data_IF_641673000831
#
_entry.id   IF_641673000831
#
_cell.length_a   1.000
_cell.length_b   1.000
_cell.length_c   1.000
_cell.angle_alpha   90.00
_cell.angle_beta   90.00
_cell.angle_gamma   90.00
#
_symmetry.space_group_name_H-M   'P 1'
#
loop_
_entity.id
_entity.type
_entity.pdbx_description
1 polymer ?
#
# COMPACT_ATOMS: atom_id res chain seq x y z
N UNK A 1 27.03 3.23 -16.29
CA UNK A 1 26.12 3.55 -17.61
C UNK A 1 25.22 2.36 -17.09
N UNK A 2 24.05 3.04 -16.71
CA UNK A 2 22.59 2.49 -16.47
C UNK A 2 21.88 2.50 -17.84
N UNK A 3 21.93 0.92 -18.12
CA UNK A 3 21.63 0.51 -19.47
C UNK A 3 20.35 0.54 -19.24
N UNK A 4 19.56 1.73 -19.56
CA UNK A 4 17.99 1.93 -19.77
C UNK A 4 17.43 1.01 -20.98
N UNK A 5 16.31 -0.23 -20.02
CA UNK A 5 16.13 -0.98 -21.30
C UNK A 5 14.80 -0.25 -21.81
N UNK A 6 15.03 -1.01 -23.24
CA UNK A 6 14.21 -0.24 -24.50
C UNK A 6 12.28 -0.34 -24.00
N UNK A 7 11.99 -1.03 -22.29
CA UNK A 7 10.47 -0.85 -22.06
C UNK A 7 10.19 0.65 -22.13
N UNK A 8 11.03 2.09 -22.10
CA UNK A 8 11.01 3.38 -21.78
C UNK A 8 9.93 3.74 -23.48
N UNK A 9 10.34 2.84 -23.84
CA UNK A 9 9.32 3.23 -25.61
C UNK A 9 8.07 2.59 -26.15
N UNK A 10 7.42 2.40 -25.23
CA UNK A 10 5.88 2.18 -25.02
C UNK A 10 5.18 2.83 -23.85
N UNK A 11 5.05 4.51 -23.49
CA UNK A 11 4.51 5.13 -22.58
C UNK A 11 5.28 4.99 -21.46
N UNK A 12 6.40 5.33 -21.47
CA UNK A 12 7.87 5.15 -20.69
C UNK A 12 6.91 6.01 -19.22
N UNK A 13 7.14 4.88 -18.42
CA UNK A 13 6.49 5.17 -16.92
C UNK A 13 7.92 4.76 -16.28
N UNK A 14 8.28 5.43 -15.43
CA UNK A 14 9.69 5.06 -14.45
C UNK A 14 9.31 4.27 -13.40
N UNK A 15 10.00 3.65 -13.02
CA UNK A 15 10.17 2.32 -11.81
C UNK A 15 9.66 3.15 -10.31
N UNK A 16 10.12 4.67 -10.60
CA UNK A 16 9.78 5.64 -9.89
C UNK A 16 8.69 6.42 -9.38
N UNK A 17 7.76 6.29 -10.99
CA UNK A 17 6.31 6.68 -10.90
C UNK A 17 5.16 5.84 -10.90
N UNK A 18 6.13 4.08 -11.01
CA UNK A 18 4.94 3.20 -11.35
C UNK A 18 4.92 3.18 -9.29
N UNK A 19 6.03 2.93 -9.04
CA UNK A 19 6.21 3.21 -6.83
C UNK A 19 5.16 4.30 -6.68
N UNK A 20 4.76 5.42 -7.09
CA UNK A 20 3.97 6.48 -6.20
C UNK A 20 2.76 5.85 -6.73
N UNK A 21 2.82 5.57 -7.58
CA UNK A 21 1.13 5.58 -8.19
C UNK A 21 0.51 4.10 -7.57
N UNK A 22 1.56 2.98 -7.14
CA UNK A 22 1.40 1.99 -6.41
C UNK A 22 0.93 2.32 -4.76
N UNK A 23 1.05 3.01 -4.20
CA UNK A 23 1.10 3.60 -3.19
C UNK A 23 0.03 4.62 -3.03
N UNK A 24 -0.44 5.19 -3.84
CA UNK A 24 -1.90 6.13 -4.23
C UNK A 24 -2.82 4.90 -4.42
N UNK A 25 -2.53 3.84 -5.24
CA UNK A 25 -4.03 3.09 -5.37
C UNK A 25 -4.21 2.22 -3.65
N UNK A 26 -3.01 1.62 -3.31
CA UNK A 26 -3.35 1.62 -2.08
C UNK A 26 -3.79 2.45 -1.02
N UNK A 27 -3.48 3.89 -1.13
CA UNK A 27 -4.47 4.88 0.01
C UNK A 27 -5.68 5.02 -0.78
N UNK A 28 -6.14 4.80 -2.11
CA UNK A 28 -7.50 4.98 -2.52
C UNK A 28 -8.32 3.83 -1.84
N UNK A 29 -7.54 2.59 -1.81
CA UNK A 29 -8.22 1.37 -2.04
C UNK A 29 -8.55 1.53 0.56
N UNK A 30 -7.97 1.82 0.80
CA UNK A 30 -7.73 1.92 2.35
C UNK A 30 -8.71 3.18 2.92
N UNK A 31 -9.09 4.41 2.00
CA UNK A 31 -10.01 4.99 2.08
C UNK A 31 -11.65 4.88 1.66
N UNK A 32 -10.98 3.85 0.51
CA UNK A 32 -12.77 3.36 0.25
C UNK A 32 -13.21 2.16 1.61
N UNK A 33 -12.44 1.23 1.79
CA UNK A 33 -12.68 0.60 2.92
C UNK A 33 -13.08 1.38 4.19
N UNK A 34 -12.49 2.07 4.80
CA UNK A 34 -12.70 3.53 5.60
C UNK A 34 -14.11 3.81 5.48
N UNK A 35 -14.46 4.20 4.12
CA UNK A 35 -16.02 4.98 3.64
C UNK A 35 -17.08 3.77 3.90
N UNK A 36 -16.62 2.17 3.40
CA UNK A 36 -17.52 1.52 3.92
C UNK A 36 -17.46 0.84 4.87
N UNK A 37 -16.61 1.29 6.00
CA UNK A 37 -16.72 0.79 7.38
C UNK A 37 -16.29 -1.05 7.20
N UNK A 38 -15.00 -0.98 6.17
CA UNK A 38 -14.28 -2.41 6.12
C UNK A 38 -13.12 -2.61 6.82
N UNK A 39 -12.55 -3.53 7.66
CA UNK A 39 -11.31 -3.73 8.39
C UNK A 39 -10.28 -3.85 7.25
N UNK A 40 -8.82 -3.07 7.81
CA UNK A 40 -8.20 -2.64 6.80
C UNK A 40 -7.15 -3.80 7.28
N UNK A 41 -6.15 -4.52 6.70
CA UNK A 41 -4.45 -5.09 7.16
C UNK A 41 -3.68 -4.37 7.09
N UNK A 42 -2.78 -4.13 8.28
CA UNK A 42 -1.82 -3.17 8.35
C UNK A 42 -0.51 -4.09 9.14
N UNK A 43 0.72 -3.64 8.80
CA UNK A 43 1.84 -3.89 9.58
C UNK A 43 2.39 -2.49 10.31
N UNK A 44 2.94 -2.97 11.49
CA UNK A 44 3.42 -2.60 12.60
C UNK A 44 4.61 -2.41 12.82
N UNK A 45 5.56 -1.36 12.07
CA UNK A 45 7.22 -1.72 11.76
C UNK A 45 8.14 -1.16 13.64
N UNK A 46 7.11 -1.15 14.63
CA UNK A 46 8.23 -0.98 15.51
C UNK A 46 7.71 -2.05 16.57
N UNK A 47 6.65 -2.59 16.30
CA UNK A 47 6.45 -3.54 17.27
C UNK A 47 6.22 -5.22 16.51
N UNK A 48 6.96 -4.68 14.67
CA UNK A 48 7.20 -5.89 14.05
C UNK A 48 6.34 -6.80 13.97
N UNK A 49 4.81 -6.76 14.16
CA UNK A 49 3.90 -7.57 13.86
C UNK A 49 2.96 -7.05 12.85
N UNK A 50 1.94 -7.91 12.29
CA UNK A 50 0.41 -7.86 11.61
C UNK A 50 -0.18 -7.01 11.80
N UNK A 51 -0.98 -6.59 11.91
CA UNK A 51 -2.19 -5.85 12.48
C UNK A 51 -3.40 -5.85 11.67
N UNK A 52 -5.12 -6.14 12.34
CA UNK A 52 -6.63 -5.51 11.58
C UNK A 52 -6.88 -4.28 12.06
N UNK A 53 -6.78 -3.10 11.38
CA UNK A 53 -7.99 -1.70 11.92
C UNK A 53 -9.05 -2.02 11.53
N UNK A 54 -10.05 -1.45 12.75
CA UNK A 54 -11.37 -1.72 12.21
C UNK A 54 -11.93 -0.42 11.77
N UNK A 55 -12.84 -0.26 11.72
CA UNK A 55 -13.53 1.37 11.19
C UNK A 55 -14.01 2.02 12.34
N UNK A 56 -14.06 1.86 13.94
CA UNK A 56 -13.85 2.19 14.79
C UNK A 56 -12.50 2.85 15.60
N UNK A 57 -11.65 2.58 14.75
CA UNK A 57 -10.36 2.52 14.88
C UNK A 57 -9.42 2.08 15.57
N UNK A 58 -10.29 1.02 16.44
CA UNK A 58 -9.33 -0.45 17.13
C UNK A 58 -8.12 -1.11 15.81
N UNK A 59 -7.39 -1.27 16.74
CA UNK A 59 -6.26 -2.09 16.10
C UNK A 59 -6.41 -3.74 16.82
N UNK A 60 -6.06 -5.04 16.06
CA UNK A 60 -6.06 -6.42 16.92
C UNK A 60 -4.78 -6.90 16.09
N UNK A 61 -3.52 -6.76 17.00
CA UNK A 61 -2.35 -7.79 16.66
C UNK A 61 -2.92 -8.81 16.92
N UNK A 62 -1.98 -9.58 15.34
CA UNK A 62 -2.00 -11.08 15.37
C UNK A 62 -0.78 -11.47 15.95
N UNK A 63 -0.87 -11.79 16.69
CA UNK A 63 0.61 -12.75 17.78
C UNK A 63 0.08 -14.31 17.50
N UNK A 64 1.36 -14.43 17.43
CA UNK A 64 1.12 -16.16 17.28
C UNK A 64 1.58 -16.94 18.82
#
# INVERSE_FOLDING_TARGET
MQESNELDSTCGISDEELTERFKASIKIDQDICKIKGLPIAGYDDELDCPYIEYPDGKREYVKE
#
